data_IF_910201489510
#
_entry.id   IF_910201489510
#
_cell.length_a   1.000
_cell.length_b   1.000
_cell.length_c   1.000
_cell.angle_alpha   90.00
_cell.angle_beta   90.00
_cell.angle_gamma   90.00
#
_symmetry.space_group_name_H-M   'P 1'
#
loop_
_entity.id
_entity.type
_entity.pdbx_description
1 polymer ?
#
# COMPACT_ATOMS: atom_id res chain seq x y z
N UNK A 1 47.55 0.67 -16.36
CA UNK A 1 48.10 1.31 -15.21
C UNK A 1 47.67 0.51 -14.21
N UNK A 2 48.46 0.46 -12.97
CA UNK A 2 48.71 -0.71 -12.14
C UNK A 2 48.77 0.37 -10.99
N UNK A 3 47.88 0.44 -9.69
CA UNK A 3 48.38 1.16 -8.73
C UNK A 3 48.56 0.02 -7.43
N UNK A 4 49.35 0.56 -6.98
CA UNK A 4 49.90 -0.72 -5.67
C UNK A 4 49.62 0.59 -4.25
N UNK A 5 49.51 -0.52 -3.16
CA UNK A 5 49.26 -0.24 -1.86
C UNK A 5 51.14 -0.49 -1.47
N UNK A 6 51.49 -0.35 -0.42
CA UNK A 6 50.73 0.03 1.25
C UNK A 6 51.23 0.52 2.10
N UNK A 7 50.67 -0.07 3.30
CA UNK A 7 51.37 0.46 4.95
C UNK A 7 50.48 1.29 5.54
N UNK A 8 49.72 0.68 7.11
CA UNK A 8 50.26 -0.32 8.15
C UNK A 8 50.68 0.03 9.13
N UNK A 9 50.30 0.47 10.03
CA UNK A 9 51.73 1.18 11.72
C UNK A 9 50.93 0.58 12.32
N UNK A 10 51.17 -0.31 13.16
CA UNK A 10 50.61 -0.71 14.35
C UNK A 10 51.28 -0.49 15.91
N UNK A 11 50.43 0.11 17.06
CA UNK A 11 50.75 -0.27 18.28
C UNK A 11 52.06 0.75 19.00
N UNK A 12 51.91 0.67 20.25
CA UNK A 12 51.53 -0.06 21.30
C UNK A 12 50.56 0.65 22.90
N UNK A 13 49.99 -0.09 23.96
CA UNK A 13 49.90 -0.41 25.06
C UNK A 13 50.71 0.35 25.94
N UNK A 14 49.80 0.77 26.90
CA UNK A 14 50.29 0.71 28.39
C UNK A 14 49.50 1.73 29.28
N UNK A 15 49.35 1.04 30.79
CA UNK A 15 48.03 1.46 31.34
C UNK A 15 48.44 2.14 32.89
N UNK A 16 47.36 2.53 33.39
CA UNK A 16 47.93 2.75 35.18
C UNK A 16 48.03 4.32 35.71
N UNK A 17 47.46 4.87 36.41
CA UNK A 17 48.13 5.07 37.96
C UNK A 17 46.60 5.65 38.51
N UNK A 18 46.60 5.43 39.58
CA UNK A 18 45.58 5.81 40.94
C UNK A 18 45.88 7.51 41.09
N UNK A 19 45.13 8.33 41.98
CA UNK A 19 45.74 8.76 43.30
C UNK A 19 44.52 9.13 43.97
N UNK A 20 44.59 8.99 45.01
CA UNK A 20 43.59 9.13 46.58
C UNK A 20 44.06 10.80 47.23
N UNK A 21 43.19 10.59 48.07
CA UNK A 21 43.05 12.03 49.35
C UNK A 21 42.43 13.31 48.84
N UNK A 22 41.81 14.00 49.95
CA UNK A 22 41.57 13.99 51.03
C UNK A 22 40.40 15.07 51.09
N UNK A 23 38.94 15.16 51.78
CA UNK A 23 38.45 15.48 52.85
C UNK A 23 38.46 17.36 52.88
N UNK A 24 37.29 18.25 53.13
CA UNK A 24 37.08 18.71 54.22
C UNK A 24 35.71 19.16 53.80
N UNK A 25 34.64 18.87 54.43
CA UNK A 25 33.54 19.40 55.49
C UNK A 25 32.77 20.80 55.03
N UNK A 26 31.02 21.18 54.63
CA UNK A 26 30.62 21.52 55.11
C UNK A 26 28.84 21.22 55.21
N UNK A 27 28.41 20.88 56.61
CA UNK A 27 26.91 21.24 56.93
C UNK A 27 26.39 21.93 56.75
N UNK A 28 24.73 21.72 55.70
CA UNK A 28 23.78 22.72 55.99
C UNK A 28 22.22 21.77 55.38
N UNK A 29 21.63 22.37 56.17
CA UNK A 29 20.23 21.35 57.08
C UNK A 29 19.40 21.45 56.11
N UNK A 30 17.73 20.59 55.92
CA UNK A 30 16.67 20.97 54.99
C UNK A 30 16.51 19.79 53.67
N UNK A 31 15.80 19.24 53.55
CA UNK A 31 14.50 18.87 54.17
C UNK A 31 13.63 17.52 53.59
N UNK A 32 12.68 16.87 54.25
CA UNK A 32 12.11 15.17 53.48
C UNK A 32 11.83 15.74 52.27
N UNK A 33 12.23 15.23 51.09
CA UNK A 33 11.85 15.21 49.89
C UNK A 33 10.27 14.07 49.85
N UNK A 34 9.19 14.48 49.69
CA UNK A 34 8.18 13.63 49.59
C UNK A 34 8.47 12.71 48.53
N UNK A 35 8.56 11.79 48.81
CA UNK A 35 7.71 10.84 48.12
C UNK A 35 6.58 10.27 47.03
N UNK A 36 6.86 11.19 46.21
CA UNK A 36 5.20 11.32 45.57
C UNK A 36 5.56 9.54 44.34
N UNK A 37 4.77 8.66 45.15
CA UNK A 37 4.33 7.61 44.29
C UNK A 37 4.33 8.02 42.66
N UNK A 38 5.36 7.67 41.87
CA UNK A 38 5.71 7.37 40.43
C UNK A 38 4.83 6.56 40.23
N UNK A 39 3.70 6.37 39.77
CA UNK A 39 2.31 5.88 38.95
C UNK A 39 2.91 5.81 37.88
N UNK A 40 3.52 4.88 37.25
CA UNK A 40 3.71 4.79 36.26
C UNK A 40 2.86 4.35 34.80
N UNK A 41 1.63 5.25 34.27
CA UNK A 41 0.85 5.33 33.60
C UNK A 41 1.94 4.51 32.54
N UNK A 42 1.68 2.64 32.13
CA UNK A 42 1.54 1.71 31.41
C UNK A 42 0.80 2.68 30.27
N UNK A 43 1.28 3.65 29.19
CA UNK A 43 0.77 3.63 27.60
C UNK A 43 0.92 2.43 27.11
N UNK A 44 -0.14 1.84 27.39
CA UNK A 44 -0.12 0.90 25.85
C UNK A 44 0.22 0.89 24.81
N UNK A 45 1.16 1.04 24.24
CA UNK A 45 1.73 1.77 22.91
C UNK A 45 1.13 0.71 21.90
N UNK A 46 -0.22 1.56 21.69
CA UNK A 46 -1.13 1.52 20.39
C UNK A 46 -0.04 1.50 19.43
N UNK A 47 0.16 0.42 18.64
CA UNK A 47 1.12 0.14 17.63
C UNK A 47 -0.13 0.25 16.96
N UNK A 48 0.59 1.73 15.90
CA UNK A 48 -0.70 2.06 14.75
C UNK A 48 -0.71 1.46 13.66
N UNK A 49 -1.43 -0.16 13.97
CA UNK A 49 -1.77 -0.92 12.92
C UNK A 49 -2.66 -0.01 11.99
N UNK A 50 -2.27 -0.39 10.44
CA UNK A 50 -2.74 0.13 9.24
C UNK A 50 -3.92 -0.44 9.49
N UNK A 51 -5.14 0.18 8.63
CA UNK A 51 -6.25 -0.73 8.61
C UNK A 51 -6.74 -1.77 7.45
N UNK A 52 -5.84 -1.79 6.63
CA UNK A 52 -4.94 -3.41 5.81
C UNK A 52 -5.01 -4.12 6.93
N UNK A 53 -3.68 -3.99 7.43
CA UNK A 53 -3.02 -5.09 8.66
C UNK A 53 -4.13 -5.44 9.64
N UNK A 54 -4.84 -4.59 9.98
CA UNK A 54 -6.30 -4.85 11.08
C UNK A 54 -7.26 -5.60 10.50
N UNK A 55 -7.86 -5.44 8.86
CA UNK A 55 -8.34 -6.27 8.40
C UNK A 55 -8.02 -7.93 7.90
N UNK A 56 -6.36 -8.19 7.74
CA UNK A 56 -6.20 -8.97 7.33
C UNK A 56 -5.55 -10.10 8.73
N UNK A 57 -5.36 -9.09 9.68
CA UNK A 57 -5.06 -9.71 10.60
C UNK A 57 -3.45 -10.46 10.34
N UNK A 58 -3.31 -11.90 11.15
CA UNK A 58 -2.10 -12.81 11.08
C UNK A 58 -2.00 -13.02 8.96
N UNK A 59 -3.16 -13.23 8.58
CA UNK A 59 -2.47 -13.25 6.66
C UNK A 59 -1.79 -12.31 6.35
N UNK A 60 -1.52 -11.11 6.77
CA UNK A 60 -1.11 -9.58 6.47
C UNK A 60 0.36 -10.44 6.26
N UNK A 61 1.34 -10.96 7.13
CA UNK A 61 2.37 -11.59 7.41
C UNK A 61 3.04 -12.46 6.25
N UNK A 62 1.81 -12.91 4.67
CA UNK A 62 1.68 -13.69 4.18
C UNK A 62 2.49 -12.61 2.65
N UNK A 63 1.75 -11.88 2.96
CA UNK A 63 1.81 -10.72 1.50
C UNK A 63 3.70 -10.61 1.68
N UNK A 64 4.29 -10.34 0.36
CA UNK A 64 5.38 -9.53 0.50
C UNK A 64 6.11 -8.61 0.87
N UNK A 65 7.09 -8.60 1.67
CA UNK A 65 7.83 -7.30 2.50
C UNK A 65 7.16 -6.09 2.10
N UNK A 66 7.95 -6.11 0.41
CA UNK A 66 7.36 -4.43 0.44
C UNK A 66 5.70 -4.57 -0.16
N UNK A 67 4.96 -5.04 -0.34
CA UNK A 67 3.46 -4.73 -0.16
C UNK A 67 3.04 -4.37 1.20
N UNK A 68 3.43 -5.43 1.97
CA UNK A 68 3.70 -5.31 4.01
C UNK A 68 3.64 -3.54 4.19
N UNK A 69 5.10 -3.26 3.77
CA UNK A 69 5.33 -1.96 3.96
C UNK A 69 4.78 -1.16 3.41
N UNK A 70 3.89 -1.12 2.32
CA UNK A 70 3.16 -0.17 1.53
C UNK A 70 1.66 0.21 2.20
N UNK A 71 1.59 -0.81 2.20
CA UNK A 71 0.11 -0.86 3.29
C UNK A 71 0.61 -0.56 4.67
N UNK A 72 1.24 -0.57 4.98
CA UNK A 72 1.51 -0.01 6.86
C UNK A 72 1.66 1.37 6.87
N UNK A 73 2.84 1.89 5.56
CA UNK A 73 3.13 3.43 5.57
C UNK A 73 2.19 3.56 4.49
N UNK A 74 1.50 3.83 4.04
CA UNK A 74 1.42 4.61 2.36
C UNK A 74 2.63 4.24 1.48
N UNK A 75 2.42 5.15 0.46
CA UNK A 75 3.51 5.35 -0.53
C UNK A 75 3.22 5.25 -1.50
N UNK A 76 3.75 6.25 -2.60
CA UNK A 76 3.72 6.75 -4.68
C UNK A 76 4.23 5.54 -5.06
N UNK A 77 3.51 5.21 -6.02
CA UNK A 77 4.20 4.32 -7.15
C UNK A 77 3.84 4.95 -8.29
N UNK A 78 4.95 4.74 -9.05
CA UNK A 78 5.08 5.73 -10.69
C UNK A 78 5.78 4.56 -11.47
N UNK A 79 5.16 4.18 -12.94
CA UNK A 79 5.79 3.62 -14.10
C UNK A 79 4.66 3.61 -14.88
N UNK A 80 5.54 3.13 -16.18
CA UNK A 80 4.44 3.45 -17.30
C UNK A 80 3.51 1.75 -17.38
N UNK A 81 2.54 1.99 -17.92
CA UNK A 81 1.53 0.97 -17.73
C UNK A 81 1.06 1.00 -19.24
N UNK A 82 0.85 -0.25 -19.84
CA UNK A 82 0.35 -0.47 -21.20
C UNK A 82 -1.16 -0.75 -21.08
N UNK A 83 -2.10 -0.48 -22.03
CA UNK A 83 -3.85 -0.14 -22.30
C UNK A 83 -4.18 -0.88 -23.26
N UNK A 84 -4.61 -1.68 -22.86
CA UNK A 84 -5.48 -2.82 -24.45
C UNK A 84 -7.16 -2.79 -24.10
N UNK A 85 -7.91 -2.57 -25.13
CA UNK A 85 -9.21 -2.37 -25.33
C UNK A 85 -9.59 -3.44 -26.19
N UNK A 86 -10.78 -3.94 -25.64
CA UNK A 86 -11.14 -5.02 -26.42
C UNK A 86 -11.99 -4.65 -28.09
N UNK A 87 -12.16 -5.21 -29.00
CA UNK A 87 -12.81 -5.07 -30.12
C UNK A 87 -14.10 -5.25 -30.09
N UNK A 88 -15.11 -4.72 -31.67
CA UNK A 88 -16.60 -5.04 -31.41
C UNK A 88 -17.39 -4.07 -30.58
N UNK A 89 -18.47 -4.73 -30.59
CA UNK A 89 -18.98 -4.55 -29.15
C UNK A 89 -18.28 -4.70 -27.75
N UNK A 90 -17.66 -5.69 -27.51
CA UNK A 90 -16.76 -5.16 -25.93
C UNK A 90 -15.86 -4.56 -26.27
N UNK A 91 -15.40 -3.93 -26.89
CA UNK A 91 -14.56 -2.76 -27.23
C UNK A 91 -15.10 -1.05 -26.79
N UNK A 92 -16.86 -1.18 -27.51
CA UNK A 92 -17.87 -0.44 -27.22
C UNK A 92 -17.83 -0.25 -25.48
N UNK A 93 -18.73 -1.34 -24.93
CA UNK A 93 -18.69 -1.56 -23.44
C UNK A 93 -17.56 -1.33 -22.94
N UNK A 94 -16.40 -1.71 -23.00
CA UNK A 94 -15.12 -1.38 -22.45
C UNK A 94 -14.43 0.29 -22.51
N UNK A 95 -14.78 0.79 -23.95
CA UNK A 95 -14.61 2.19 -23.42
C UNK A 95 -15.57 2.96 -22.95
N UNK A 96 -16.48 2.73 -22.49
CA UNK A 96 -17.54 3.16 -21.66
C UNK A 96 -17.33 3.22 -19.68
N UNK A 97 -17.19 1.54 -20.00
CA UNK A 97 -16.38 1.21 -18.48
C UNK A 97 -15.19 1.85 -18.09
N UNK A 98 -14.28 2.08 -18.87
CA UNK A 98 -13.05 2.95 -18.67
C UNK A 98 -12.70 4.16 -18.23
N UNK A 99 -13.68 4.98 -19.27
CA UNK A 99 -14.17 6.37 -19.40
C UNK A 99 -14.85 6.61 -17.76
N UNK A 100 -15.70 5.25 -17.25
CA UNK A 100 -16.24 5.86 -15.73
C UNK A 100 -15.53 5.18 -14.53
N UNK A 101 -14.34 4.58 -15.09
CA UNK A 101 -13.36 4.64 -14.14
C UNK A 101 -12.35 5.61 -13.97
N UNK A 102 -12.36 6.70 -15.08
CA UNK A 102 -11.43 7.68 -15.33
C UNK A 102 -9.88 6.56 -16.47
N UNK A 103 -9.99 5.59 -16.71
CA UNK A 103 -8.56 5.60 -17.76
C UNK A 103 -8.70 5.87 -18.49
N UNK A 104 -7.83 6.90 -18.96
CA UNK A 104 -7.76 7.21 -20.76
C UNK A 104 -6.94 5.99 -21.71
N UNK A 105 -7.92 6.00 -23.02
CA UNK A 105 -7.91 5.13 -23.51
C UNK A 105 -8.01 4.96 -24.99
N UNK A 106 -6.96 6.88 -25.18
CA UNK A 106 -6.80 7.29 -26.47
C UNK A 106 -5.46 6.72 -26.64
N UNK A 107 -4.83 6.36 -25.42
CA UNK A 107 -3.02 6.16 -26.27
C UNK A 107 -3.11 4.62 -25.69
N UNK A 108 -2.25 4.06 -26.05
CA UNK A 108 -1.96 2.44 -25.08
C UNK A 108 -0.78 2.16 -24.47
N UNK A 109 -0.09 3.29 -24.40
CA UNK A 109 0.88 3.80 -22.72
C UNK A 109 0.16 4.75 -22.63
N UNK A 110 0.59 4.94 -20.86
CA UNK A 110 0.27 6.06 -20.24
C UNK A 110 1.49 5.69 -19.13
N UNK A 111 1.94 7.13 -18.74
CA UNK A 111 2.52 7.24 -17.41
C UNK A 111 1.63 7.04 -16.12
N UNK A 112 1.50 6.25 -15.17
CA UNK A 112 0.51 6.34 -14.21
C UNK A 112 1.09 6.47 -12.83
N UNK A 113 0.48 7.72 -11.57
CA UNK A 113 1.08 7.77 -10.62
C UNK A 113 -0.32 7.32 -9.63
N UNK A 114 0.37 6.55 -8.56
CA UNK A 114 -0.81 5.87 -8.04
C UNK A 114 -0.60 6.20 -6.14
N UNK A 115 -1.06 6.94 -5.27
CA UNK A 115 -0.89 7.29 -3.99
C UNK A 115 -1.81 6.54 -3.30
N UNK A 116 -1.17 6.04 -2.21
CA UNK A 116 -1.83 4.77 -1.14
C UNK A 116 -1.55 5.67 -0.06
N UNK A 117 -2.80 5.42 0.72
CA UNK A 117 -2.69 6.13 1.74
C UNK A 117 -4.05 5.13 2.36
N UNK A 118 -3.93 5.36 4.14
CA UNK A 118 -4.59 4.78 5.56
C UNK A 118 -5.55 5.09 6.15
N UNK A 119 -6.62 5.51 5.87
CA UNK A 119 -7.34 6.38 6.87
C UNK A 119 -8.42 5.59 8.14
N UNK A 120 -8.52 5.32 9.36
CA UNK A 120 -9.42 4.36 10.18
C UNK A 120 -9.39 3.37 9.59
N UNK A 121 -10.55 3.27 8.97
CA UNK A 121 -11.36 1.88 8.34
C UNK A 121 -11.53 2.10 6.81
N UNK A 122 -10.40 2.87 6.57
CA UNK A 122 -10.77 2.81 4.56
C UNK A 122 -9.29 2.85 4.17
N UNK A 123 -8.85 2.16 2.98
CA UNK A 123 -8.17 2.62 2.26
C UNK A 123 -8.21 3.37 0.79
N UNK A 124 -7.33 4.27 0.79
CA UNK A 124 -7.55 5.40 -0.10
C UNK A 124 -6.47 5.24 -1.20
N UNK A 125 -6.40 5.11 -2.53
CA UNK A 125 -6.21 4.50 -3.95
C UNK A 125 -6.29 6.08 -4.58
N UNK A 126 -5.67 6.96 -4.84
CA UNK A 126 -5.80 8.27 -5.92
C UNK A 126 -4.93 7.93 -6.89
N UNK A 127 -5.09 8.14 -8.30
CA UNK A 127 -4.97 7.84 -9.37
C UNK A 127 -4.48 8.30 -10.48
N UNK A 128 -3.81 8.78 -10.94
CA UNK A 128 -3.84 9.74 -12.21
C UNK A 128 -2.97 9.12 -13.40
N UNK A 129 -3.55 9.46 -14.34
CA UNK A 129 -3.05 8.84 -15.65
C UNK A 129 -2.17 10.12 -16.50
N UNK A 130 -0.99 10.42 -16.85
CA UNK A 130 -0.43 11.53 -17.61
C UNK A 130 -0.11 10.95 -18.83
N UNK A 131 0.76 12.05 -19.48
CA UNK A 131 1.66 12.03 -20.87
C UNK A 131 2.48 13.01 -20.90
N UNK A 132 3.20 13.19 -19.69
CA UNK A 132 3.50 14.68 -19.35
C UNK A 132 2.77 15.86 -19.10
N UNK A 133 3.16 17.44 -19.44
CA UNK A 133 2.97 18.35 -18.19
C UNK A 133 1.95 18.88 -18.37
N UNK A 134 0.66 17.98 -18.93
CA UNK A 134 -1.00 18.43 -18.54
C UNK A 134 -1.20 18.18 -16.87
N UNK A 135 -2.03 18.63 -16.46
CA UNK A 135 -2.82 18.16 -15.43
C UNK A 135 -3.62 17.07 -15.68
N UNK A 136 -3.23 15.69 -15.42
CA UNK A 136 -3.64 14.81 -14.98
C UNK A 136 -5.02 14.43 -14.05
N UNK A 137 -6.06 14.21 -14.54
CA UNK A 137 -7.56 13.96 -13.98
C UNK A 137 -6.78 13.07 -12.57
N UNK A 138 -7.03 13.23 -11.46
CA UNK A 138 -7.06 12.26 -10.42
C UNK A 138 -8.55 11.63 -10.16
N UNK A 139 -7.98 10.41 -9.80
CA UNK A 139 -9.21 9.69 -9.57
C UNK A 139 -8.83 8.82 -8.16
N UNK A 140 -9.94 8.73 -7.07
CA UNK A 140 -9.94 8.55 -5.98
C UNK A 140 -10.65 7.55 -5.53
N UNK A 141 -10.22 6.38 -5.54
CA UNK A 141 -10.95 4.95 -4.80
C UNK A 141 -10.98 5.12 -3.32
N UNK A 142 -11.96 4.72 -2.82
CA UNK A 142 -11.85 4.56 -1.22
C UNK A 142 -12.91 3.09 -1.33
N UNK A 143 -11.59 2.32 -0.15
CA UNK A 143 -12.28 1.18 0.29
C UNK A 143 -12.61 1.08 1.89
N UNK A 144 -13.40 0.56 2.20
CA UNK A 144 -14.28 0.61 3.16
C UNK A 144 -14.13 -0.91 4.37
N UNK A 145 -13.28 -1.02 5.11
CA UNK A 145 -12.95 -2.67 5.74
C UNK A 145 -14.41 -2.54 6.36
N UNK A 146 -15.00 -4.17 6.13
CA UNK A 146 -15.56 -4.46 6.99
C UNK A 146 -15.62 -6.36 7.47
N UNK A 147 -15.62 -6.24 8.78
CA UNK A 147 -15.27 -7.80 9.38
C UNK A 147 -13.60 -7.96 9.13
N UNK A 148 -12.65 -8.97 9.20
CA UNK A 148 -11.88 -9.45 9.28
C UNK A 148 -11.59 -10.87 8.26
N UNK A 149 -10.76 -10.46 7.49
CA UNK A 149 -10.09 -11.87 6.41
C UNK A 149 -10.06 -13.08 7.47
N UNK A 150 -11.00 -14.21 6.90
CA UNK A 150 -11.07 -15.06 5.50
C UNK A 150 -12.71 -14.07 5.08
N UNK A 151 -13.55 -14.23 6.30
CA UNK A 151 -14.83 -13.67 5.89
C UNK A 151 -15.21 -12.56 5.73
N UNK A 152 -14.78 -11.38 6.07
CA UNK A 152 -14.51 -10.21 5.85
C UNK A 152 -14.47 -9.48 4.39
N UNK A 153 -14.68 -8.40 3.91
CA UNK A 153 -14.77 -7.90 2.83
C UNK A 153 -14.57 -6.35 2.59
N UNK A 154 -14.35 -5.58 1.55
CA UNK A 154 -13.63 -4.62 1.53
C UNK A 154 -15.55 -4.27 0.63
N UNK A 155 -15.78 -2.28 0.97
CA UNK A 155 -16.57 -2.11 -0.12
C UNK A 155 -16.22 -0.69 -0.73
N UNK A 156 -16.26 -1.19 -1.78
CA UNK A 156 -15.93 0.56 -2.62
C UNK A 156 -17.24 1.04 -3.53
N UNK A 157 -17.39 2.38 -3.57
CA UNK A 157 -18.66 2.80 -3.52
C UNK A 157 -18.43 3.81 -5.32
N UNK A 158 -18.83 3.68 -6.07
CA UNK A 158 -19.02 4.21 -7.62
C UNK A 158 -19.95 4.86 -7.95
N UNK A 159 -20.03 6.32 -7.72
CA UNK A 159 -22.04 6.66 -7.94
C UNK A 159 -23.10 5.44 -7.19
N UNK A 160 -24.22 5.15 -8.32
CA UNK A 160 -24.76 4.16 -7.48
C UNK A 160 -24.62 2.77 -7.43
N UNK A 161 -23.53 3.02 -7.85
CA UNK A 161 -22.68 1.06 -7.71
C UNK A 161 -22.08 1.10 -6.46
N UNK A 162 -22.12 -0.45 -5.86
CA UNK A 162 -21.21 -0.97 -4.84
C UNK A 162 -20.73 -2.00 -4.78
N UNK A 163 -19.36 -2.22 -4.90
CA UNK A 163 -18.50 -3.46 -4.89
C UNK A 163 -18.04 -4.33 -3.60
N UNK A 164 -18.84 -5.04 -3.50
CA UNK A 164 -18.15 -6.10 -2.55
C UNK A 164 -17.42 -6.80 -3.44
N UNK A 165 -15.91 -6.65 -2.49
CA UNK A 165 -14.83 -7.48 -2.73
C UNK A 165 -13.88 -8.21 -1.70
N UNK A 166 -13.50 -9.03 -1.66
CA UNK A 166 -12.33 -9.66 -0.76
C UNK A 166 -10.96 -9.89 -1.18
N UNK A 167 -9.58 -10.13 -1.03
CA UNK A 167 -8.80 -10.50 -0.77
C UNK A 167 -7.87 -11.75 -1.29
N UNK A 168 -7.25 -12.30 -2.01
CA UNK A 168 -6.84 -13.72 -2.05
C UNK A 168 -5.31 -13.47 -1.85
N UNK A 169 -4.39 -14.10 -0.69
CA UNK A 169 -2.88 -13.90 -1.31
C UNK A 169 -2.27 -15.30 -1.79
N UNK A 170 -1.72 -14.68 -2.71
CA UNK A 170 -1.12 -16.15 -3.75
C UNK A 170 0.51 -15.65 -4.13
N UNK A 171 1.17 -15.87 -3.50
CA UNK A 171 2.80 -16.26 -3.80
C UNK A 171 2.94 -15.01 -3.04
N UNK A 172 2.66 -14.44 -2.03
CA UNK A 172 2.80 -12.76 -1.74
C UNK A 172 2.34 -12.17 -2.21
N UNK A 173 1.58 -12.16 -3.41
CA UNK A 173 0.68 -11.04 -4.10
C UNK A 173 -0.54 -11.06 -3.30
N UNK A 174 -0.92 -9.73 -3.63
CA UNK A 174 -2.42 -9.08 -3.17
C UNK A 174 -3.15 -9.52 -4.83
N UNK A 175 -4.31 -10.00 -4.26
CA UNK A 175 -5.37 -10.92 -5.88
C UNK A 175 -6.69 -10.33 -5.29
N UNK A 176 -7.54 -9.20 -5.77
CA UNK A 176 -8.65 -8.72 -5.02
C UNK A 176 -9.67 -10.06 -6.13
N UNK A 177 -10.76 -10.21 -5.49
CA UNK A 177 -12.04 -11.00 -5.91
C UNK A 177 -12.80 -10.47 -5.52
N UNK A 178 -13.83 -10.02 -6.52
CA UNK A 178 -15.29 -9.60 -6.70
C UNK A 178 -16.00 -10.80 -6.16
N UNK A 179 -17.22 -10.22 -5.01
CA UNK A 179 -18.17 -11.07 -4.19
C UNK A 179 -19.30 -10.80 -4.88
N UNK A 180 -19.23 -9.51 -5.05
CA UNK A 180 -20.90 -9.16 -5.90
C UNK A 180 -21.19 -7.90 -6.02
N UNK A 181 -21.88 -7.45 -6.33
CA UNK A 181 -22.22 -5.60 -6.68
C UNK A 181 -23.53 -5.40 -7.13
N UNK A 182 -23.90 -4.12 -6.13
CA UNK A 182 -25.20 -3.56 -5.79
C UNK A 182 -25.35 -2.61 -7.12
N UNK A 183 -26.81 -1.85 -7.22
CA UNK A 183 -27.29 -0.85 -7.69
C UNK A 183 -28.23 -0.18 -7.36
N UNK A 184 -28.41 0.79 -6.49
CA UNK A 184 -29.18 1.76 -6.00
C UNK A 184 -29.53 0.88 -4.71
N UNK A 185 -28.82 -0.14 -4.24
CA UNK A 185 -28.86 -0.99 -3.31
C UNK A 185 -29.40 -2.20 -3.73
N UNK A 186 -29.61 -2.93 -4.62
CA UNK A 186 -30.34 -3.89 -5.26
C UNK A 186 -29.23 -4.66 -5.77
N UNK A 187 -29.28 -5.83 -5.60
CA UNK A 187 -28.23 -6.52 -5.87
C UNK A 187 -27.86 -7.26 -7.19
N UNK A 188 -27.00 -6.96 -7.87
CA UNK A 188 -26.99 -7.54 -9.40
C UNK A 188 -26.88 -8.90 -9.71
N UNK A 189 -27.29 -9.49 -10.50
CA UNK A 189 -26.57 -10.93 -11.27
C UNK A 189 -25.20 -11.29 -11.58
N UNK A 190 -24.36 -12.10 -10.89
CA UNK A 190 -22.51 -11.85 -10.96
C UNK A 190 -22.86 -12.06 -12.41
N UNK A 191 -23.77 -13.17 -13.19
CA UNK A 191 -23.82 -13.42 -14.62
C UNK A 191 -23.47 -12.48 -16.00
N UNK A 192 -24.12 -11.45 -15.42
CA UNK A 192 -24.33 -9.94 -16.15
C UNK A 192 -23.23 -8.96 -16.01
N UNK A 193 -21.89 -9.13 -15.03
CA UNK A 193 -21.51 -8.59 -14.78
C UNK A 193 -19.84 -9.49 -15.55
N UNK A 194 -19.03 -7.61 -15.38
CA UNK A 194 -17.63 -8.14 -16.29
C UNK A 194 -17.03 -8.75 -14.98
N UNK A 195 -15.92 -9.64 -15.54
CA UNK A 195 -15.03 -10.99 -14.43
C UNK A 195 -14.07 -9.94 -14.08
N UNK A 196 -13.95 -9.23 -13.35
CA UNK A 196 -12.30 -8.59 -12.83
C UNK A 196 -11.47 -9.86 -12.61
N UNK A 197 -10.20 -9.15 -13.34
CA UNK A 197 -8.60 -9.43 -12.56
C UNK A 197 -7.93 -8.71 -11.99
N UNK A 198 -7.99 -8.15 -10.74
CA UNK A 198 -6.66 -7.11 -10.54
C UNK A 198 -6.21 -7.92 -9.57
N UNK A 199 -5.01 -7.83 -9.76
CA UNK A 199 -4.09 -8.29 -9.08
C UNK A 199 -2.21 -7.68 -8.77
N UNK A 200 -1.68 -7.77 -7.92
CA UNK A 200 -0.08 -7.14 -8.07
C UNK A 200 0.97 -7.89 -6.41
N UNK A 201 1.58 -8.21 -7.30
CA UNK A 201 2.83 -9.15 -6.62
C UNK A 201 4.19 -8.33 -7.04
N UNK A 202 5.46 -8.72 -6.37
CA UNK A 202 6.70 -8.16 -6.14
C UNK A 202 7.56 -8.68 -7.42
N UNK A 203 8.09 -8.02 -8.19
CA UNK A 203 8.63 -8.81 -9.50
C UNK A 203 9.94 -7.91 -9.63
N UNK A 204 11.36 -8.77 -9.34
CA UNK A 204 12.51 -7.99 -8.99
C UNK A 204 12.42 -6.73 -8.02
N UNK A 205 11.83 -6.73 -7.46
CA UNK A 205 11.71 -5.47 -6.56
C UNK A 205 10.62 -4.46 -6.24
N UNK A 206 10.03 -4.54 -7.73
CA UNK A 206 8.94 -3.49 -8.24
C UNK A 206 7.62 -4.06 -8.06
N UNK A 207 6.63 -3.44 -8.06
CA UNK A 207 5.05 -3.34 -8.25
C UNK A 207 4.31 -3.70 -9.67
N UNK A 208 4.47 -4.97 -9.96
CA UNK A 208 3.81 -5.78 -11.19
C UNK A 208 2.08 -5.51 -10.75
N UNK A 209 1.16 -4.88 -11.67
CA UNK A 209 -0.13 -5.34 -11.22
C UNK A 209 -0.33 -5.34 -13.04
N UNK A 210 -1.77 -6.00 -12.55
CA UNK A 210 -2.55 -5.93 -13.76
C UNK A 210 -4.28 -5.29 -13.09
N UNK A 211 -5.08 -4.80 -13.85
CA UNK A 211 -6.27 -4.63 -13.93
C UNK A 211 -7.10 -4.74 -15.15
N UNK A 212 -7.98 -5.94 -15.22
CA UNK A 212 -8.40 -6.57 -16.35
C UNK A 212 -9.87 -6.83 -16.14
N UNK A 213 -10.54 -6.05 -17.23
CA UNK A 213 -12.24 -6.53 -17.18
C UNK A 213 -12.57 -7.74 -18.41
N UNK A 214 -13.37 -8.68 -18.02
CA UNK A 214 -13.89 -9.34 -19.20
C UNK A 214 -15.45 -9.79 -18.93
N UNK A 215 -15.94 -9.56 -20.19
CA UNK A 215 -17.50 -9.80 -20.36
C UNK A 215 -17.70 -11.35 -20.85
N UNK A 216 -18.49 -11.71 -19.92
CA UNK A 216 -18.72 -13.34 -20.15
C UNK A 216 -19.64 -12.99 -21.52
N UNK A 217 -19.19 -13.94 -22.35
CA UNK A 217 -19.76 -14.38 -24.00
C UNK A 217 -19.26 -13.08 -25.08
N UNK A 218 -18.97 -12.04 -24.21
CA UNK A 218 -17.99 -10.74 -25.37
C UNK A 218 -16.70 -10.69 -25.25
N UNK A 219 -16.38 -11.69 -24.54
CA UNK A 219 -14.75 -11.56 -24.03
C UNK A 219 -13.73 -10.09 -23.77
N UNK A 220 -12.77 -9.56 -23.74
CA UNK A 220 -12.45 -8.30 -23.18
C UNK A 220 -12.86 -7.62 -23.54
N UNK A 221 -13.36 -6.74 -22.22
CA UNK A 221 -13.46 -5.45 -22.26
C UNK A 221 -12.79 -4.65 -22.71
N UNK A 222 -11.76 -4.05 -21.15
CA UNK A 222 -10.32 -3.71 -21.35
C UNK A 222 -8.97 -4.12 -20.07
N UNK A 223 -7.97 -3.61 -20.50
CA UNK A 223 -7.12 -3.75 -19.60
C UNK A 223 -6.09 -2.71 -19.08
N UNK A 224 -5.23 -2.49 -18.25
CA UNK A 224 -4.22 -1.92 -17.99
C UNK A 224 -3.20 -2.48 -16.97
N UNK A 225 -2.04 -2.74 -17.34
CA UNK A 225 -1.15 -3.47 -16.53
C UNK A 225 0.30 -2.88 -16.79
N UNK A 226 1.24 -3.25 -15.63
CA UNK A 226 2.57 -2.09 -15.61
C UNK A 226 3.06 -2.67 -14.45
N UNK A 227 4.99 -2.29 -14.28
CA UNK A 227 5.71 -2.43 -13.56
C UNK A 227 5.88 -0.92 -12.80
N UNK A 228 5.37 -0.68 -11.68
CA UNK A 228 6.12 0.40 -10.87
C UNK A 228 6.75 0.24 -9.99
N UNK A 229 7.91 1.57 -9.89
CA UNK A 229 8.85 1.57 -8.40
C UNK A 229 7.97 2.84 -7.32
N UNK A 230 8.39 1.99 -6.31
CA UNK A 230 8.11 3.15 -5.25
C UNK A 230 8.44 4.59 -5.90
N UNK A 231 8.26 5.71 -5.03
CA UNK A 231 8.87 7.03 -5.53
C UNK A 231 9.39 7.54 -4.22
N UNK A 232 10.59 7.58 -3.76
CA UNK A 232 11.26 7.95 -2.87
C UNK A 232 10.74 8.99 -2.54
N UNK A 233 10.12 9.48 -0.88
CA UNK A 233 9.79 10.92 -0.73
C UNK A 233 11.04 11.57 0.47
#
# INVERSE_FOLDING_TARGET
>A
MRWCLPANTAEPCNPSATSTASILTQSVFQQPASLASLSVKTESMTTTTSCVQDWFGPEFERLHPLLQHLHLHGGVLVGDVHIQVGRGLAGVLGRRLAHKMGIPIDQPHRHLRVVISHRAQQLHWARSFGTGAGSAKEVLSVFDAVGQHPSGYWVERTGAMHFKMTVDVIDGGWHWRALGASLHGLPLPISLLPRSRAYKHIENGAYRFEVAFVMPLLGPLFSYSGLLQQEDV
#
